data_IF_353343175710
#
_entry.id   IF_353343175710
#
_cell.length_a   1.000
_cell.length_b   1.000
_cell.length_c   1.000
_cell.angle_alpha   90.00
_cell.angle_beta   90.00
_cell.angle_gamma   90.00
#
_symmetry.space_group_name_H-M   'P 1'
#
loop_
_entity.id
_entity.type
_entity.pdbx_description
1 polymer ?
#
# COMPACT_ATOMS: atom_id res chain seq x y z
N UNK A 1 -90.53 43.64 -17.40
CA UNK A 1 -90.37 43.08 -18.86
C UNK A 1 -89.52 42.60 -19.13
N UNK A 2 -88.84 41.32 -19.04
CA UNK A 2 -87.55 40.72 -18.45
C UNK A 2 -86.74 40.67 -19.64
N UNK A 3 -85.21 40.75 -19.73
CA UNK A 3 -84.15 41.17 -20.86
C UNK A 3 -83.61 39.63 -21.38
N UNK A 4 -84.35 39.18 -22.67
CA UNK A 4 -84.38 37.87 -23.32
C UNK A 4 -83.28 37.88 -24.19
N UNK A 5 -83.06 39.58 -24.85
CA UNK A 5 -82.44 39.82 -26.21
C UNK A 5 -81.27 39.65 -25.46
N UNK A 6 -80.43 40.01 -24.33
CA UNK A 6 -78.89 40.11 -23.87
C UNK A 6 -78.50 38.94 -23.38
N UNK A 7 -79.60 37.69 -23.35
CA UNK A 7 -79.23 36.08 -23.15
C UNK A 7 -79.03 35.42 -24.15
N UNK A 8 -79.58 35.98 -25.23
CA UNK A 8 -79.88 35.27 -26.63
C UNK A 8 -78.02 35.80 -27.28
N UNK A 9 -77.55 36.78 -27.16
CA UNK A 9 -76.83 37.58 -27.85
C UNK A 9 -75.01 36.78 -27.73
N UNK A 10 -75.31 37.17 -25.79
CA UNK A 10 -74.18 36.20 -25.24
C UNK A 10 -74.08 34.80 -25.63
N UNK A 11 -75.25 34.03 -25.45
CA UNK A 11 -75.27 32.44 -26.20
C UNK A 11 -74.56 32.36 -27.27
N UNK A 12 -74.99 33.50 -28.25
CA UNK A 12 -74.68 33.08 -29.94
C UNK A 12 -73.12 33.37 -29.98
N UNK A 13 -72.57 34.57 -29.16
CA UNK A 13 -71.06 35.15 -28.81
C UNK A 13 -70.24 33.66 -28.38
N UNK A 14 -70.52 33.10 -27.49
CA UNK A 14 -70.07 31.87 -26.73
C UNK A 14 -70.03 30.77 -27.75
N UNK A 15 -71.09 30.57 -28.93
CA UNK A 15 -71.10 29.43 -30.02
C UNK A 15 -69.90 29.68 -30.66
N UNK A 16 -70.02 31.11 -31.20
CA UNK A 16 -68.63 31.41 -32.48
C UNK A 16 -67.47 31.01 -31.55
N UNK A 17 -67.39 31.22 -30.53
CA UNK A 17 -65.89 30.88 -29.60
C UNK A 17 -65.08 29.82 -29.73
N UNK A 18 -66.03 28.93 -29.48
CA UNK A 18 -66.34 27.63 -29.22
C UNK A 18 -65.59 26.73 -30.63
N UNK A 19 -65.92 27.26 -31.84
CA UNK A 19 -65.73 26.58 -32.83
C UNK A 19 -64.04 27.01 -33.71
N UNK A 20 -63.11 27.91 -32.87
CA UNK A 20 -62.31 29.06 -33.03
C UNK A 20 -61.09 27.83 -33.33
N UNK A 21 -60.93 26.87 -32.57
CA UNK A 21 -59.43 26.36 -32.44
C UNK A 21 -59.02 25.35 -33.25
N UNK A 22 -58.54 25.50 -34.76
CA UNK A 22 -58.46 24.63 -35.42
C UNK A 22 -56.61 25.10 -35.48
N UNK A 23 -55.84 23.71 -35.01
CA UNK A 23 -54.35 23.97 -35.06
C UNK A 23 -54.21 24.21 -36.90
N UNK A 24 -53.42 25.35 -36.89
CA UNK A 24 -52.66 25.92 -37.93
C UNK A 24 -51.69 25.04 -38.43
N UNK A 25 -52.33 23.78 -39.47
CA UNK A 25 -51.28 22.93 -39.94
C UNK A 25 -50.69 23.44 -41.15
N UNK A 26 -49.48 24.07 -41.61
CA UNK A 26 -49.00 24.33 -42.62
C UNK A 26 -48.06 25.97 -42.26
N UNK A 27 -47.42 25.82 -41.50
CA UNK A 27 -46.83 27.28 -40.95
C UNK A 27 -45.11 26.43 -40.73
N UNK A 28 -44.19 26.01 -42.29
CA UNK A 28 -43.31 25.36 -42.11
C UNK A 28 -43.63 24.74 -44.12
N UNK A 29 -42.29 24.83 -44.53
CA UNK A 29 -41.87 24.43 -45.76
C UNK A 29 -41.49 23.21 -45.05
N UNK A 30 -42.20 21.53 -45.58
CA UNK A 30 -41.64 20.61 -46.00
C UNK A 30 -40.48 20.67 -46.53
N UNK A 31 -39.53 20.54 -46.18
CA UNK A 31 -37.74 20.47 -46.28
C UNK A 31 -38.05 19.17 -47.30
N UNK A 32 -37.33 19.57 -48.71
CA UNK A 32 -37.66 18.75 -49.87
C UNK A 32 -36.53 17.29 -49.31
N UNK A 33 -36.71 16.24 -49.24
CA UNK A 33 -35.80 15.29 -49.19
C UNK A 33 -34.47 14.86 -49.90
N UNK A 34 -34.27 15.97 -50.94
CA UNK A 34 -33.44 16.18 -52.56
C UNK A 34 -32.72 17.32 -51.22
N UNK A 35 -33.21 18.26 -50.35
CA UNK A 35 -32.43 20.02 -49.99
C UNK A 35 -31.96 19.39 -48.47
N UNK A 36 -32.29 18.32 -47.90
CA UNK A 36 -31.81 17.87 -46.61
C UNK A 36 -30.37 17.96 -46.08
N UNK A 37 -30.09 19.12 -45.74
CA UNK A 37 -28.76 19.14 -44.82
C UNK A 37 -28.57 17.99 -44.44
N UNK A 38 -28.02 16.86 -44.60
CA UNK A 38 -27.26 16.20 -42.98
C UNK A 38 -26.26 16.09 -42.73
N UNK A 39 -25.90 16.68 -42.27
CA UNK A 39 -24.61 16.77 -41.27
C UNK A 39 -24.44 15.41 -40.31
N UNK A 40 -23.44 14.55 -41.16
CA UNK A 40 -22.68 13.36 -40.44
C UNK A 40 -21.73 13.83 -39.28
N UNK A 41 -22.66 13.59 -37.80
CA UNK A 41 -21.66 14.13 -36.95
C UNK A 41 -20.38 12.95 -36.48
N UNK A 42 -19.04 12.86 -36.98
CA UNK A 42 -18.20 12.82 -37.18
C UNK A 42 -17.48 12.57 -35.65
N UNK A 43 -17.93 12.08 -34.42
CA UNK A 43 -16.95 11.80 -33.38
C UNK A 43 -16.57 10.22 -33.05
N UNK A 44 -15.84 10.11 -33.84
CA UNK A 44 -14.46 9.27 -33.60
C UNK A 44 -13.26 9.71 -33.52
N UNK A 45 -13.13 10.07 -32.28
CA UNK A 45 -11.44 9.80 -31.52
C UNK A 45 -10.92 8.47 -30.80
N UNK A 46 -10.32 7.81 -31.75
CA UNK A 46 -9.94 6.79 -31.33
C UNK A 46 -8.77 6.98 -30.59
N UNK A 47 -8.73 6.50 -28.86
CA UNK A 47 -7.95 7.28 -28.26
C UNK A 47 -6.79 5.66 -28.25
N UNK A 48 -5.46 5.72 -28.50
CA UNK A 48 -4.74 4.41 -27.74
C UNK A 48 -4.02 5.07 -26.93
N UNK A 49 -4.22 4.50 -25.27
CA UNK A 49 -3.35 4.82 -24.53
C UNK A 49 -2.32 3.21 -24.48
N UNK A 50 -1.33 3.27 -24.20
CA UNK A 50 -0.30 2.56 -23.94
C UNK A 50 0.30 2.52 -22.69
N UNK A 51 0.26 1.75 -21.70
CA UNK A 51 1.22 1.80 -20.55
C UNK A 51 2.66 1.58 -20.90
N UNK A 52 3.40 3.06 -20.29
CA UNK A 52 4.62 2.84 -20.61
C UNK A 52 5.43 2.24 -19.11
N UNK A 53 6.27 1.36 -18.75
CA UNK A 53 7.13 1.63 -17.92
C UNK A 53 7.93 2.29 -17.42
N UNK A 54 7.75 3.01 -15.87
CA UNK A 54 8.34 4.37 -15.59
C UNK A 54 9.37 3.84 -14.82
N UNK A 55 10.26 4.93 -14.64
CA UNK A 55 11.83 5.10 -14.69
C UNK A 55 12.26 4.45 -12.95
N UNK A 56 13.26 3.44 -12.69
CA UNK A 56 13.22 3.00 -11.54
C UNK A 56 14.10 3.96 -10.71
N UNK A 57 13.03 4.10 -9.44
CA UNK A 57 13.12 5.15 -8.32
C UNK A 57 14.08 4.48 -7.52
N UNK A 58 14.93 5.19 -6.67
CA UNK A 58 16.03 4.79 -5.36
C UNK A 58 14.86 3.78 -4.51
N UNK A 59 15.28 3.28 -4.03
CA UNK A 59 14.61 2.45 -2.53
C UNK A 59 15.29 2.48 -1.46
N UNK A 60 15.99 3.39 -1.68
CA UNK A 60 16.56 3.44 0.29
C UNK A 60 16.84 4.93 0.59
N UNK A 61 16.92 5.22 1.52
CA UNK A 61 17.03 6.71 2.42
C UNK A 61 15.76 7.04 2.73
N UNK A 62 15.01 7.06 3.19
CA UNK A 62 13.30 7.09 2.81
C UNK A 62 13.52 7.03 4.94
N UNK A 63 12.59 8.46 5.01
CA UNK A 63 11.74 8.47 6.99
C UNK A 63 11.35 7.35 7.14
N UNK A 64 10.41 6.51 5.75
CA UNK A 64 9.50 5.93 6.28
C UNK A 64 9.33 5.11 4.63
N UNK A 65 9.78 3.81 5.35
CA UNK A 65 9.55 2.74 4.02
C UNK A 65 8.00 1.85 4.22
N UNK A 66 7.93 1.42 2.75
CA UNK A 66 6.39 0.84 2.26
C UNK A 66 6.82 -0.75 2.75
N UNK A 67 5.82 -1.47 2.93
CA UNK A 67 5.91 -2.93 3.47
C UNK A 67 4.34 -3.92 3.26
N UNK A 68 4.51 -4.59 2.32
CA UNK A 68 3.36 -5.35 1.83
C UNK A 68 3.00 -5.30 0.56
N UNK A 69 2.10 -6.34 -0.07
CA UNK A 69 1.37 -6.37 -1.08
C UNK A 69 0.14 -5.93 -1.89
N UNK A 70 -0.27 -5.70 -2.60
CA UNK A 70 -1.49 -5.45 -2.90
C UNK A 70 -1.60 -6.70 -4.31
N UNK A 71 -3.00 -6.72 -4.82
CA UNK A 71 -3.17 -7.24 -5.80
C UNK A 71 -4.54 -6.33 -6.54
N UNK A 72 -4.18 -5.72 -7.80
CA UNK A 72 -5.26 -5.17 -8.19
C UNK A 72 -5.63 -5.50 -9.98
N UNK A 73 -7.06 -6.46 -9.99
CA UNK A 73 -7.19 -6.66 -11.40
C UNK A 73 -7.16 -6.32 -12.49
N UNK A 74 -6.99 -5.33 -12.28
CA UNK A 74 -6.34 -4.33 -13.72
C UNK A 74 -4.95 -3.80 -13.80
N UNK A 75 -3.94 -3.32 -12.95
CA UNK A 75 -2.60 -3.79 -13.07
C UNK A 75 -2.04 -4.70 -12.29
N UNK A 76 -2.41 -5.27 -11.51
CA UNK A 76 -1.95 -6.94 -10.90
C UNK A 76 -1.47 -6.77 -9.53
N UNK A 77 -0.96 -7.81 -9.43
CA UNK A 77 -0.22 -8.13 -8.10
C UNK A 77 1.87 -6.74 -8.16
N UNK A 78 1.34 -5.88 -7.02
CA UNK A 78 2.32 -5.30 -6.50
C UNK A 78 2.95 -5.78 -4.88
N UNK A 79 4.06 -5.66 -4.99
CA UNK A 79 4.78 -6.36 -3.83
C UNK A 79 6.07 -4.96 -3.37
N UNK A 80 6.23 -4.86 -1.90
CA UNK A 80 7.07 -4.01 -1.29
C UNK A 80 7.88 -4.75 -0.32
N UNK A 81 9.15 -5.19 -0.24
CA UNK A 81 9.53 -6.49 0.51
C UNK A 81 10.91 -5.19 0.97
N UNK A 82 11.05 -5.69 2.71
CA UNK A 82 12.29 -5.10 3.16
C UNK A 82 13.93 -6.06 2.99
N UNK A 83 14.70 -5.21 2.52
CA UNK A 83 15.86 -5.54 2.98
C UNK A 83 16.73 -4.84 3.79
N UNK A 84 17.08 -5.18 4.62
CA UNK A 84 17.47 -4.70 6.21
C UNK A 84 19.02 -4.91 6.42
N UNK A 85 20.02 -4.26 6.60
CA UNK A 85 21.10 -3.86 7.00
C UNK A 85 20.81 -4.32 8.67
N UNK A 86 21.69 -5.26 9.15
CA UNK A 86 22.21 -5.37 10.39
C UNK A 86 23.46 -4.43 10.85
N UNK A 87 23.66 -3.36 11.52
CA UNK A 87 24.63 -2.87 11.75
C UNK A 87 25.40 -3.53 12.71
N UNK A 88 27.05 -3.19 12.62
CA UNK A 88 27.76 -3.77 13.83
C UNK A 88 27.52 -3.12 15.30
N UNK A 89 27.41 -3.78 16.25
CA UNK A 89 27.27 -2.88 17.86
C UNK A 89 28.21 -1.91 17.82
N UNK A 90 28.03 -1.00 18.12
CA UNK A 90 28.86 0.30 18.45
C UNK A 90 30.30 0.24 19.88
N UNK A 91 29.65 -0.36 20.22
CA UNK A 91 30.64 -0.86 21.93
C UNK A 91 31.81 -2.19 21.32
N UNK A 92 32.21 -2.25 20.45
CA UNK A 92 33.77 -2.56 20.37
C UNK A 92 32.97 -4.32 19.48
N UNK A 93 34.01 -5.38 19.76
CA UNK A 93 33.32 -6.56 18.87
C UNK A 93 32.24 -7.18 19.00
N UNK A 94 31.15 -7.28 17.77
CA UNK A 94 29.74 -8.18 18.07
C UNK A 94 30.16 -9.06 19.13
N UNK A 95 29.16 -9.22 20.45
CA UNK A 95 28.86 -9.70 20.92
C UNK A 95 29.21 -11.36 20.71
N UNK A 96 29.96 -12.25 21.12
CA UNK A 96 29.89 -13.69 21.00
C UNK A 96 28.91 -14.14 21.86
N UNK A 97 28.46 -15.22 21.45
CA UNK A 97 27.58 -16.35 22.73
C UNK A 97 28.21 -17.38 22.73
N UNK A 98 28.54 -17.58 24.38
CA UNK A 98 29.26 -18.74 24.55
C UNK A 98 28.60 -19.97 24.11
N UNK A 99 29.33 -21.21 24.16
CA UNK A 99 28.02 -22.25 24.18
C UNK A 99 27.61 -23.01 25.19
N UNK A 100 27.91 -22.59 26.31
CA UNK A 100 26.76 -22.81 27.13
C UNK A 100 25.68 -22.05 27.51
N UNK A 101 25.72 -20.54 26.84
CA UNK A 101 24.44 -19.40 26.98
C UNK A 101 23.09 -20.06 26.47
N UNK A 102 22.40 -19.95 26.86
CA UNK A 102 20.79 -20.04 26.89
C UNK A 102 20.28 -18.88 26.09
N UNK A 103 19.87 -18.91 25.08
CA UNK A 103 19.28 -17.58 24.31
C UNK A 103 17.59 -18.02 24.48
N UNK A 104 16.97 -17.03 25.32
CA UNK A 104 15.73 -16.71 26.00
C UNK A 104 14.87 -16.91 24.72
N UNK A 105 15.03 -15.50 24.05
CA UNK A 105 14.15 -14.86 22.40
C UNK A 105 15.33 -13.74 21.82
N UNK A 106 14.91 -13.80 20.56
CA UNK A 106 15.66 -13.28 19.27
C UNK A 106 14.78 -12.28 19.09
N UNK A 107 14.19 -10.84 18.77
CA UNK A 107 12.92 -10.46 18.30
C UNK A 107 13.59 -9.09 17.37
N UNK A 108 13.06 -9.63 16.39
CA UNK A 108 13.23 -8.01 15.16
C UNK A 108 12.38 -7.26 15.51
N UNK A 109 12.56 -5.93 15.76
CA UNK A 109 11.51 -4.66 15.76
C UNK A 109 10.95 -3.94 14.87
N UNK A 110 10.49 -3.65 13.99
CA UNK A 110 10.15 -2.89 13.20
C UNK A 110 9.19 -1.91 13.65
N UNK A 111 9.47 -0.45 13.88
CA UNK A 111 8.46 0.54 14.38
C UNK A 111 7.46 0.60 13.14
N UNK A 112 5.96 1.03 13.09
CA UNK A 112 5.13 1.24 12.40
C UNK A 112 5.23 2.61 11.84
N UNK A 113 4.88 2.62 10.13
CA UNK A 113 4.78 4.09 10.11
C UNK A 113 3.77 5.27 10.30
N UNK A 114 3.86 6.00 9.76
CA UNK A 114 2.58 7.06 9.72
C UNK A 114 1.53 6.98 8.27
N UNK A 115 2.03 5.83 8.18
CA UNK A 115 0.45 5.57 6.83
C UNK A 115 0.07 4.24 6.53
N UNK A 116 -0.59 3.77 6.43
CA UNK A 116 -1.44 2.58 6.22
C UNK A 116 -2.00 2.36 4.94
N UNK A 117 -2.08 1.54 4.05
CA UNK A 117 -3.09 1.60 3.14
C UNK A 117 -3.76 -0.15 2.86
N UNK A 118 -4.31 -0.16 2.32
CA UNK A 118 -5.75 -1.50 2.53
C UNK A 118 -6.91 -1.57 3.36
N UNK A 119 -7.03 -3.17 3.16
CA UNK A 119 -8.09 -3.47 4.32
C UNK A 119 -7.38 -3.37 5.51
N UNK A 120 -8.39 -2.91 6.36
CA UNK A 120 -7.64 -3.19 8.42
C UNK A 120 -8.82 -3.95 9.02
N UNK A 121 -9.56 -4.03 8.41
CA UNK A 121 -10.63 -5.08 9.25
C UNK A 121 -10.70 -6.34 8.68
N UNK A 122 -10.34 -7.40 7.66
CA UNK A 122 -10.36 -8.40 7.54
C UNK A 122 -9.32 -9.37 6.96
N UNK A 123 -8.32 -8.53 7.29
CA UNK A 123 -6.79 -9.29 6.49
C UNK A 123 -6.02 -9.85 7.49
N UNK A 124 -5.07 -10.73 6.71
CA UNK A 124 -4.28 -11.57 8.01
C UNK A 124 -2.96 -11.41 6.97
N UNK A 125 -2.01 -10.75 7.29
CA UNK A 125 -0.34 -10.90 6.19
C UNK A 125 0.14 -11.58 7.16
N UNK A 126 0.45 -12.62 6.04
CA UNK A 126 1.46 -13.45 6.55
C UNK A 126 3.30 -13.08 6.51
N UNK A 127 4.33 -13.09 7.28
CA UNK A 127 5.30 -12.07 6.68
C UNK A 127 6.21 -13.29 7.35
N UNK A 128 7.22 -13.38 6.40
CA UNK A 128 8.51 -14.34 7.05
C UNK A 128 9.73 -13.78 6.92
N UNK A 129 10.39 -13.83 7.88
CA UNK A 129 12.19 -12.96 8.02
C UNK A 129 12.90 -14.50 7.31
N UNK A 130 14.11 -14.08 6.35
CA UNK A 130 14.83 -14.86 5.98
C UNK A 130 16.39 -13.84 5.75
N UNK A 131 17.50 -14.66 5.70
CA UNK A 131 18.84 -13.71 5.36
C UNK A 131 18.58 -13.57 4.17
N UNK A 132 19.43 -12.72 4.16
CA UNK A 132 20.18 -12.23 2.55
C UNK A 132 21.21 -13.17 2.23
N UNK A 133 21.61 -13.64 0.88
CA UNK A 133 22.25 -14.61 0.55
C UNK A 133 23.59 -13.77 0.05
N UNK A 134 23.57 -12.27 -0.38
CA UNK A 134 24.51 -11.51 -1.03
C UNK A 134 23.83 -10.10 0.26
N UNK A 135 25.28 -9.41 0.38
CA UNK A 135 25.86 -8.17 1.45
C UNK A 135 24.73 -7.76 1.04
N UNK A 136 24.03 -6.07 2.30
CA UNK A 136 23.26 -5.18 1.87
C UNK A 136 24.08 -4.44 1.20
N UNK A 137 23.15 -3.39 0.07
CA UNK A 137 24.62 -2.43 -0.25
C UNK A 137 23.42 -1.17 -0.56
N UNK A 138 23.50 0.37 0.22
CA UNK A 138 22.75 1.24 -0.04
C UNK A 138 22.61 1.70 -1.64
N UNK A 139 21.96 2.14 -1.91
CA UNK A 139 21.72 2.88 -3.01
C UNK A 139 21.75 2.10 -4.33
N UNK A 140 20.09 0.95 -3.87
CA UNK A 140 19.89 0.33 -4.37
C UNK A 140 18.40 0.95 -5.23
N UNK A 141 17.65 0.73 -6.39
CA UNK A 141 16.54 0.78 -6.93
C UNK A 141 14.99 0.03 -7.06
N UNK A 142 13.90 0.47 -7.35
CA UNK A 142 12.81 -0.33 -7.28
C UNK A 142 12.98 -1.60 -7.67
N UNK A 143 13.90 -1.80 -9.27
CA UNK A 143 14.56 -3.13 -9.83
C UNK A 143 14.94 -3.88 -8.90
N UNK A 144 15.75 -3.27 -8.17
CA UNK A 144 16.54 -4.38 -7.26
C UNK A 144 15.92 -5.79 -7.03
N UNK A 145 16.15 -6.87 -7.55
CA UNK A 145 15.76 -7.97 -6.66
C UNK A 145 17.10 -8.51 -5.25
N UNK A 146 16.58 -8.90 -4.37
CA UNK A 146 17.54 -9.52 -3.67
C UNK A 146 17.58 -10.93 -3.53
N UNK A 147 19.15 -11.77 -3.22
CA UNK A 147 18.80 -13.36 -3.02
C UNK A 147 19.06 -13.54 -1.85
N UNK A 148 18.07 -13.92 -1.86
CA UNK A 148 17.74 -14.68 -0.06
C UNK A 148 18.19 -16.23 0.21
N UNK A 149 18.32 -16.28 1.42
CA UNK A 149 18.14 -18.25 1.51
C UNK A 149 17.16 -18.31 1.56
N UNK A 150 17.28 -19.89 1.64
CA UNK A 150 16.08 -20.69 1.53
C UNK A 150 15.15 -21.29 3.33
N UNK A 151 16.16 -20.84 3.81
CA UNK A 151 15.78 -21.30 5.64
C UNK A 151 15.00 -19.49 6.10
N UNK A 152 13.54 -20.12 6.50
CA UNK A 152 12.62 -19.28 7.19
C UNK A 152 13.39 -18.87 8.43
N UNK A 153 14.03 -18.03 9.37
CA UNK A 153 14.36 -17.51 10.10
C UNK A 153 13.30 -17.15 10.82
N UNK A 154 12.07 -16.35 11.07
CA UNK A 154 11.03 -16.17 11.85
C UNK A 154 10.20 -15.70 11.04
N UNK A 155 8.79 -16.15 11.38
CA UNK A 155 7.64 -15.51 11.18
C UNK A 155 6.46 -15.31 11.74
N UNK A 156 5.47 -14.49 11.28
CA UNK A 156 4.30 -13.76 11.81
C UNK A 156 3.00 -13.80 11.31
N UNK A 157 2.38 -14.32 11.55
CA UNK A 157 0.66 -13.99 10.91
C UNK A 157 0.08 -12.32 11.41
N UNK A 158 0.35 -11.39 11.05
CA UNK A 158 -0.53 -10.18 11.80
C UNK A 158 -2.06 -10.14 11.56
N UNK A 159 -2.69 -10.79 12.27
CA UNK A 159 -3.91 -10.40 12.26
C UNK A 159 -4.74 -8.96 12.52
N UNK A 160 -4.94 -8.70 11.45
CA UNK A 160 -5.37 -7.22 11.28
C UNK A 160 -4.21 -6.30 11.33
N UNK A 161 -3.50 -5.57 10.62
CA UNK A 161 -2.55 -4.25 11.12
C UNK A 161 -3.07 -3.34 11.93
N UNK A 162 -2.79 -3.58 12.97
CA UNK A 162 -3.49 -3.40 14.31
C UNK A 162 -2.70 -1.68 14.53
N UNK A 163 -2.89 -0.71 13.44
CA UNK A 163 -2.38 0.55 13.18
C UNK A 163 -3.02 1.08 13.99
N UNK A 164 -2.75 1.42 15.39
CA UNK A 164 -3.20 2.56 15.79
C UNK A 164 -1.84 3.48 16.61
N UNK A 165 -1.93 4.69 15.59
CA UNK A 165 -0.81 5.60 15.83
C UNK A 165 -0.79 6.35 17.07
N UNK A 166 -2.18 6.33 17.51
CA UNK A 166 -2.55 7.12 19.23
C UNK A 166 -2.22 5.97 20.41
N UNK A 167 -2.00 4.73 19.74
CA UNK A 167 -1.86 3.73 21.32
C UNK A 167 -0.33 3.26 21.56
N UNK A 168 0.53 3.58 22.26
CA UNK A 168 1.74 3.40 23.15
C UNK A 168 1.29 1.92 23.54
N UNK A 169 2.71 0.70 22.77
CA UNK A 169 2.40 -0.13 23.31
C UNK A 169 2.83 -0.08 24.22
N UNK A 170 2.70 -0.93 25.54
CA UNK A 170 3.63 -1.49 26.41
C UNK A 170 4.66 -2.21 26.62
N UNK A 171 5.98 -2.48 26.68
CA UNK A 171 7.17 -2.80 26.32
C UNK A 171 7.98 -3.43 27.47
N UNK A 172 8.21 -4.88 27.83
CA UNK A 172 9.22 -4.93 28.80
C UNK A 172 10.93 -4.36 28.23
N UNK A 173 11.63 -3.41 28.90
CA UNK A 173 13.05 -3.04 28.47
C UNK A 173 13.80 -3.78 29.69
N UNK A 174 15.10 -3.79 29.17
CA UNK A 174 16.11 -3.89 30.29
C UNK A 174 16.60 -2.22 30.43
N UNK A 175 16.52 -1.91 31.66
CA UNK A 175 16.98 -0.49 31.40
C UNK A 175 18.11 -0.37 33.44
N UNK A 176 19.04 -0.19 33.21
CA UNK A 176 19.42 0.01 34.65
C UNK A 176 19.55 -1.08 35.86
N UNK A 177 19.85 -2.06 34.63
CA UNK A 177 19.94 -3.64 35.76
C UNK A 177 18.68 -4.11 35.95
N UNK A 178 17.30 -3.79 35.60
CA UNK A 178 16.24 -4.06 36.08
C UNK A 178 15.20 -3.85 34.87
N UNK A 179 14.58 -4.85 34.92
CA UNK A 179 13.01 -5.03 34.11
C UNK A 179 12.00 -4.12 34.06
N UNK A 180 11.85 -2.75 33.19
CA UNK A 180 10.95 -1.87 33.15
C UNK A 180 9.74 -1.83 32.24
N UNK A 181 8.56 -2.01 32.52
CA UNK A 181 7.66 -2.25 31.50
C UNK A 181 7.73 0.10 31.36
N UNK A 182 7.85 -0.40 29.97
CA UNK A 182 7.53 1.10 29.30
C UNK A 182 6.60 1.35 28.46
N UNK A 183 6.22 2.62 28.16
CA UNK A 183 5.17 2.78 26.73
C UNK A 183 6.00 3.12 25.59
N UNK A 184 6.14 3.14 24.42
CA UNK A 184 7.19 2.64 23.41
C UNK A 184 5.99 3.02 21.76
N UNK A 185 6.57 3.49 21.11
CA UNK A 185 6.27 3.64 19.72
C UNK A 185 5.61 1.92 19.33
N UNK A 186 3.84 2.57 18.86
CA UNK A 186 3.85 1.07 17.68
C UNK A 186 4.82 0.19 17.09
N UNK A 187 4.73 -1.04 17.06
CA UNK A 187 6.15 -1.81 16.35
C UNK A 187 5.60 -2.90 16.32
N UNK A 188 5.92 -3.60 14.80
CA UNK A 188 5.89 -4.87 14.78
C UNK A 188 6.69 -5.83 15.43
N UNK A 189 6.63 -7.08 16.25
CA UNK A 189 7.96 -7.77 16.72
C UNK A 189 7.73 -8.92 16.11
N UNK A 190 8.76 -9.29 15.84
CA UNK A 190 8.72 -10.88 14.76
C UNK A 190 9.90 -11.52 15.67
N UNK A 191 9.37 -12.87 16.64
CA UNK A 191 10.48 -13.50 16.95
C UNK A 191 11.10 -14.40 15.70
N UNK A 192 12.61 -14.37 15.86
CA UNK A 192 13.89 -14.98 15.18
C UNK A 192 14.27 -16.11 15.74
N UNK A 193 14.74 -17.73 15.19
CA UNK A 193 15.42 -18.70 15.49
C UNK A 193 16.48 -18.63 16.48
N UNK A 194 16.38 -18.51 17.54
CA UNK A 194 17.97 -18.84 18.34
C UNK A 194 18.81 -19.65 17.57
N UNK A 195 19.07 -20.77 17.05
CA UNK A 195 19.71 -21.66 16.36
C UNK A 195 20.60 -20.60 15.39
N UNK A 196 19.48 -20.02 14.26
CA UNK A 196 20.53 -18.62 13.66
C UNK A 196 21.33 -17.95 14.19
N UNK A 197 20.94 -17.43 15.28
CA UNK A 197 21.51 -16.54 15.96
C UNK A 197 23.06 -16.81 17.01
N UNK A 198 22.47 -18.15 17.35
CA UNK A 198 23.51 -18.97 17.89
C UNK A 198 24.98 -19.19 16.88
N UNK A 199 24.40 -19.73 15.58
CA UNK A 199 25.64 -20.02 14.93
C UNK A 199 26.08 -18.40 14.55
N UNK A 200 25.62 -17.35 13.89
CA UNK A 200 25.94 -16.53 13.61
C UNK A 200 26.87 -15.88 14.42
N UNK A 201 26.77 -15.87 16.01
CA UNK A 201 27.51 -14.99 16.88
C UNK A 201 28.34 -16.25 17.83
N UNK A 202 28.52 -17.56 16.85
CA UNK A 202 29.34 -18.35 18.28
C UNK A 202 30.04 -17.84 18.40
N UNK A 203 31.31 -18.94 19.36
CA UNK A 203 32.74 -18.52 19.90
C UNK A 203 33.51 -19.49 18.35
N UNK A 204 32.74 -19.98 17.66
CA UNK A 204 33.80 -20.49 16.60
C UNK A 204 33.82 -19.44 15.47
N UNK A 205 33.21 -18.50 15.25
CA UNK A 205 33.35 -17.43 14.10
C UNK A 205 34.55 -16.72 14.55
N UNK A 206 35.43 -16.62 13.19
CA UNK A 206 36.72 -15.74 13.55
C UNK A 206 36.50 -14.23 14.27
N UNK A 207 37.81 -13.74 14.82
CA UNK A 207 37.72 -12.53 15.81
C UNK A 207 38.04 -11.28 14.69
N UNK A 208 38.37 -11.39 13.63
CA UNK A 208 38.28 -10.15 12.33
C UNK A 208 37.11 -10.11 11.77
N UNK A 209 36.51 -11.52 11.85
CA UNK A 209 34.91 -10.98 11.19
C UNK A 209 33.89 -10.30 11.80
N UNK A 210 33.98 -10.55 13.48
CA UNK A 210 32.95 -9.78 14.21
C UNK A 210 33.36 -8.66 14.43
N UNK A 211 35.02 -8.18 14.50
CA UNK A 211 35.13 -6.94 14.77
C UNK A 211 35.88 -5.50 13.90
N UNK A 212 35.70 -6.03 12.26
CA UNK A 212 35.68 -5.31 11.50
C UNK A 212 33.66 -4.97 10.96
N UNK A 213 33.73 -3.87 10.16
CA UNK A 213 32.38 -3.34 10.22
C UNK A 213 32.18 -4.27 8.76
N UNK A 214 33.13 -4.14 7.71
CA UNK A 214 32.81 -4.69 6.72
C UNK A 214 33.31 -6.82 6.52
N UNK A 215 33.87 -6.78 7.69
CA UNK A 215 33.77 -8.60 7.95
C UNK A 215 32.72 -8.86 8.48
N UNK A 216 32.00 -7.82 9.61
CA UNK A 216 30.54 -8.22 10.17
C UNK A 216 29.42 -7.82 8.97
N UNK A 217 29.75 -7.28 8.11
CA UNK A 217 28.31 -6.70 6.80
C UNK A 217 28.42 -8.05 5.89
N UNK A 218 29.80 -8.52 5.70
CA UNK A 218 29.86 -9.81 4.74
C UNK A 218 29.19 -11.13 5.34
N UNK A 219 29.68 -11.12 6.68
CA UNK A 219 29.33 -12.62 7.33
C UNK A 219 27.59 -12.42 7.45
N UNK A 220 27.04 -11.22 8.56
CA UNK A 220 25.45 -10.99 8.19
C UNK A 220 24.94 -10.85 7.21
N UNK A 221 25.11 -9.97 6.43
CA UNK A 221 24.81 -9.94 5.18
C UNK A 221 23.44 -9.02 4.99
N UNK A 222 22.60 -9.07 6.13
CA UNK A 222 21.33 -8.95 6.22
C UNK A 222 20.59 -9.82 6.48
N UNK A 223 18.92 -8.92 7.10
CA UNK A 223 17.53 -9.92 7.00
C UNK A 223 16.77 -9.43 5.48
N UNK A 224 15.94 -9.92 5.08
CA UNK A 224 14.89 -9.94 4.35
C UNK A 224 13.92 -10.45 5.05
N UNK A 225 12.31 -9.43 4.55
CA UNK A 225 11.16 -9.30 5.05
C UNK A 225 10.31 -9.38 4.07
N UNK A 226 9.23 -10.29 4.05
CA UNK A 226 8.51 -10.43 3.09
C UNK A 226 7.21 -10.99 3.30
#
# INVERSE_FOLDING_TARGET
MRNHTKDLLTLLISLFVLGGCTNPSGIGLDVDPDDQITGDIIDSLTLQAVTLLDDSTRSSSFSQTAFGWFDDPAIGKTVADLALAIGKPSSGSAPRIRPDAEIDSVILVLPFGREYFGDTVNTTFPLQVRQLKEVYTDGTYSTKQWSVEEEVIGTKTVPRFAYKLSDSVQVRKYIDGKDSTIKDIPQLRISLSAEFFRSLFSNTVDSATLSTEAGFNNHVKGLYVS
#
